data_IF_230370788226
#
_entry.id   IF_230370788226
#
_cell.length_a   1.000
_cell.length_b   1.000
_cell.length_c   1.000
_cell.angle_alpha   90.00
_cell.angle_beta   90.00
_cell.angle_gamma   90.00
#
_symmetry.space_group_name_H-M   'P 1'
#
loop_
_entity.id
_entity.type
_entity.pdbx_description
1 polymer ?
#
# COMPACT_ATOMS: atom_id res chain seq x y z
N UNK A 1 -3.06 16.65 -4.71
CA UNK A 1 -2.05 16.70 -3.77
C UNK A 1 -2.02 16.14 -2.83
N UNK A 2 -0.47 15.13 -2.86
CA UNK A 2 -0.78 13.76 -2.13
C UNK A 2 -0.12 14.12 -1.10
N UNK A 3 1.54 15.33 -1.25
CA UNK A 3 2.32 15.47 -0.34
C UNK A 3 1.97 16.21 1.11
N UNK A 4 2.37 15.35 1.84
CA UNK A 4 2.21 15.67 3.35
C UNK A 4 1.32 14.67 3.60
N UNK A 5 0.74 13.82 3.13
CA UNK A 5 -0.82 13.17 3.54
C UNK A 5 -0.52 11.88 4.27
N UNK A 6 -1.25 11.62 5.15
CA UNK A 6 -1.19 10.25 5.82
C UNK A 6 -2.12 9.33 4.65
N UNK A 7 -1.36 7.87 3.62
CA UNK A 7 -2.56 7.38 3.07
C UNK A 7 -3.27 6.37 3.21
N UNK A 8 -4.15 5.26 3.37
CA UNK A 8 -4.46 3.86 3.37
C UNK A 8 -4.81 3.44 1.91
N UNK A 9 -3.92 2.62 1.94
CA UNK A 9 -4.08 1.27 0.86
C UNK A 9 -5.17 0.64 1.01
N UNK A 10 -6.12 0.14 0.79
CA UNK A 10 -7.44 -0.57 0.88
C UNK A 10 -7.38 -1.72 -0.38
N UNK A 11 -7.07 -2.94 -0.22
CA UNK A 11 -7.42 -3.82 -1.06
C UNK A 11 -8.17 -5.12 -0.40
N UNK A 12 -8.60 -5.97 -1.37
CA UNK A 12 -9.80 -7.34 -0.88
C UNK A 12 -8.74 -8.47 -0.81
N UNK A 13 -7.68 -8.95 -1.70
CA UNK A 13 -6.91 -9.68 -1.02
C UNK A 13 -5.24 -9.45 -1.04
N UNK A 14 -4.05 -9.00 -0.40
CA UNK A 14 -2.72 -9.44 -0.16
C UNK A 14 -2.23 -10.96 -0.72
N UNK A 15 -1.42 -10.70 -2.33
CA UNK A 15 -0.86 -12.07 -2.05
C UNK A 15 0.85 -11.94 -1.37
N UNK A 16 1.63 -11.53 -2.44
CA UNK A 16 2.99 -11.78 -1.71
C UNK A 16 3.26 -10.09 -1.38
N UNK A 17 2.29 -8.91 -1.39
CA UNK A 17 2.30 -8.17 -0.98
C UNK A 17 3.23 -6.79 -2.00
N UNK A 18 3.84 -7.55 -3.18
CA UNK A 18 4.38 -6.75 -4.43
C UNK A 18 3.72 -5.44 -4.49
N UNK A 19 2.71 -5.60 -5.22
CA UNK A 19 1.79 -4.68 -5.69
C UNK A 19 1.37 -3.47 -4.62
N UNK A 20 1.25 -3.91 -3.24
CA UNK A 20 1.16 -2.50 -2.42
C UNK A 20 2.56 -2.02 -1.96
N UNK A 21 3.81 -2.62 -2.32
CA UNK A 21 4.83 -2.76 -1.90
C UNK A 21 5.55 -1.53 -2.77
N UNK A 22 5.21 -1.45 -4.24
CA UNK A 22 5.45 -0.95 -5.35
C UNK A 22 4.36 0.24 -5.13
N UNK A 23 3.09 -0.17 -4.84
CA UNK A 23 2.72 1.50 -5.20
C UNK A 23 2.83 2.10 -3.46
N UNK A 24 2.99 1.68 -2.41
CA UNK A 24 3.45 2.63 -1.28
C UNK A 24 4.90 3.13 -1.56
N UNK A 25 6.07 2.64 -1.96
CA UNK A 25 7.13 3.40 -2.67
C UNK A 25 6.61 4.58 -3.62
N UNK A 26 5.67 4.19 -4.67
CA UNK A 26 5.88 5.57 -5.27
C UNK A 26 4.89 6.59 -5.13
N UNK A 27 4.14 6.48 -4.10
CA UNK A 27 3.24 7.32 -3.01
C UNK A 27 3.83 7.86 -2.32
N UNK A 28 5.44 7.35 -1.68
CA UNK A 28 6.02 8.04 -0.89
C UNK A 28 7.19 8.79 -1.51
N UNK A 29 7.61 8.59 -2.65
CA UNK A 29 8.40 9.15 -3.73
C UNK A 29 7.71 10.53 -3.92
N UNK A 30 6.27 10.49 -4.66
CA UNK A 30 5.31 11.34 -4.70
C UNK A 30 4.64 12.57 -3.44
N UNK A 31 5.71 12.76 -2.25
CA UNK A 31 5.68 13.28 -1.05
C UNK A 31 4.48 13.12 -0.20
N UNK A 32 3.92 11.43 0.31
CA UNK A 32 3.19 10.95 0.89
C UNK A 32 3.76 11.13 2.17
N UNK A 33 3.43 11.45 3.34
CA UNK A 33 3.74 11.43 4.87
C UNK A 33 3.96 9.56 5.41
N UNK A 34 2.89 9.20 4.57
CA UNK A 34 2.75 7.94 5.07
C UNK A 34 1.61 6.92 4.19
N UNK A 35 2.72 5.89 4.29
CA UNK A 35 1.20 4.71 3.70
C UNK A 35 1.19 3.57 4.17
N UNK A 36 -0.01 3.11 4.70
CA UNK A 36 -0.50 2.11 5.68
C UNK A 36 -1.26 1.07 4.36
N UNK A 37 -1.35 -0.21 4.93
CA UNK A 37 -2.31 -0.99 3.42
C UNK A 37 -2.84 -2.10 4.86
N UNK A 38 -4.22 -2.37 4.06
CA UNK A 38 -5.27 -3.21 4.96
C UNK A 38 -5.53 -3.98 3.67
N UNK A 39 -5.80 -5.03 4.16
CA UNK A 39 -6.67 -5.95 3.35
C UNK A 39 -7.46 -6.91 4.06
N UNK A 40 -8.87 -7.18 3.54
CA UNK A 40 -9.99 -8.61 4.31
C UNK A 40 -9.25 -9.39 4.23
N UNK A 41 -8.06 -10.09 3.02
CA UNK A 41 -7.49 -11.38 2.96
C UNK A 41 -6.03 -11.63 2.68
N UNK A 42 -5.59 -12.39 2.89
CA UNK A 42 -4.18 -12.80 3.04
C UNK A 42 -4.24 -14.08 1.78
N UNK A 43 -3.76 -14.09 0.31
CA UNK A 43 -3.41 -15.22 -0.34
C UNK A 43 -2.06 -15.95 0.30
N UNK A 44 -1.91 -17.21 0.89
CA UNK A 44 -1.10 -17.99 0.87
C UNK A 44 -0.57 -18.74 -0.33
N UNK A 45 0.43 -18.79 -0.81
CA UNK A 45 1.05 -19.34 -1.87
C UNK A 45 1.50 -20.54 -0.77
N UNK A 46 1.24 -21.87 -1.38
CA UNK A 46 1.69 -22.77 -0.91
C UNK A 46 2.75 -23.42 -2.03
#
# INVERSE_FOLDING_TARGET
MISGRNLLLVDDVITTGSTAACISAALLDSGASSVSVISIARAMIH
#
